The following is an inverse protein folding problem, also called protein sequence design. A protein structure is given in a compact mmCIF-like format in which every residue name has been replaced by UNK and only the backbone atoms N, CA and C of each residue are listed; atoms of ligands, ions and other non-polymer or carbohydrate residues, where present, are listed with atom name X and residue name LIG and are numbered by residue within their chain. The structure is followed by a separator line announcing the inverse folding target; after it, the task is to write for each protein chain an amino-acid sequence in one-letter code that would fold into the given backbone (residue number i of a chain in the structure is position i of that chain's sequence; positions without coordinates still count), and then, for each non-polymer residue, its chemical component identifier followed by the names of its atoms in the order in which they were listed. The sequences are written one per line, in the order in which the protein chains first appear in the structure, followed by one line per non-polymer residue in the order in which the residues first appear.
data_IF_828832136318
#
_entry.id   IF_828832136318
#
_cell.length_a   1.000
_cell.length_b   1.000
_cell.length_c   1.000
_cell.angle_alpha   90.00
_cell.angle_beta   90.00
_cell.angle_gamma   90.00
#
_symmetry.space_group_name_H-M   'P 1'
#
loop_
_entity.id
_entity.type
_entity.pdbx_description
1 polymer ?
#
# COMPACT_ATOMS: atom_id res chain seq x y z
N UNK A 1 -11.75 -0.75 6.12
CA UNK A 1 -10.73 -0.88 5.50
C UNK A 1 -9.96 0.21 4.81
N UNK A 2 -8.67 1.00 4.80
CA UNK A 2 -8.48 1.94 4.05
C UNK A 2 -6.78 1.69 3.53
N UNK A 3 -6.91 1.75 2.21
CA UNK A 3 -6.08 1.03 1.22
C UNK A 3 -5.00 2.82 1.08
N UNK A 4 -3.80 2.63 1.47
CA UNK A 4 -2.58 3.35 1.01
C UNK A 4 -2.25 3.70 -0.42
N UNK A 5 -2.32 3.83 -1.55
CA UNK A 5 -1.63 3.07 -2.83
C UNK A 5 -0.55 4.35 -2.95
N UNK A 6 0.10 4.05 -3.98
CA UNK A 6 1.51 4.79 -4.51
C UNK A 6 2.67 4.41 -4.71
N UNK A 7 3.33 4.82 -5.61
CA UNK A 7 4.91 4.07 -5.64
C UNK A 7 5.75 4.03 -4.64
N UNK A 8 6.96 3.51 -4.65
CA UNK A 8 7.95 3.76 -3.96
C UNK A 8 8.40 4.90 -3.56
N UNK A 9 8.70 5.12 -2.04
CA UNK A 9 9.24 6.72 -1.71
C UNK A 9 7.84 7.81 -1.66
N UNK A 10 6.83 7.40 -1.74
CA UNK A 10 5.61 8.05 -1.86
C UNK A 10 5.16 8.52 -0.41
N UNK A 11 5.55 7.62 0.88
CA UNK A 11 5.21 8.23 2.33
C UNK A 11 3.99 7.54 2.80
N UNK A 12 3.59 6.29 2.12
CA UNK A 12 2.71 5.06 2.12
C UNK A 12 2.76 4.46 4.03
N UNK A 13 3.77 3.88 4.12
CA UNK A 13 3.84 3.46 5.16
C UNK A 13 3.83 4.50 6.10
N UNK A 14 4.51 5.75 6.15
CA UNK A 14 4.30 7.12 7.00
C UNK A 14 2.95 7.36 7.30
N UNK A 15 2.18 7.79 6.07
CA UNK A 15 0.54 8.21 6.25
C UNK A 15 0.08 7.24 6.79
N UNK A 16 0.19 5.56 6.30
CA UNK A 16 -0.40 4.95 7.08
C UNK A 16 -0.82 4.73 8.30
N UNK A 17 0.59 4.88 9.18
CA UNK A 17 0.72 4.69 10.37
C UNK A 17 -0.21 5.45 11.13
N UNK A 18 0.32 7.40 10.69
CA UNK A 18 -0.49 7.97 11.19
C UNK A 18 -1.82 8.00 11.07
N UNK A 19 -2.62 7.71 9.77
CA UNK A 19 -3.63 7.45 9.62
C UNK A 19 -4.59 6.14 10.39
N UNK A 20 -3.63 5.22 10.68
CA UNK A 20 -4.32 4.26 11.71
C UNK A 20 -4.41 4.56 12.93
N UNK A 21 -3.26 5.68 13.10
CA UNK A 21 -3.03 5.97 14.62
C UNK A 21 -4.66 6.93 15.33
N UNK A 22 -4.69 7.54 13.99
CA UNK A 22 -5.68 9.07 14.28
C UNK A 22 -7.13 8.38 14.50
N UNK A 23 -7.35 7.37 13.77
CA UNK A 23 -8.78 6.63 13.32
C UNK A 23 -9.07 5.05 14.50
N UNK A 24 -7.95 5.28 15.59
CA UNK A 24 -8.21 3.90 16.19
C UNK A 24 -7.71 2.60 15.37
N UNK A 25 -7.26 2.53 14.26
CA UNK A 25 -7.37 1.78 13.49
C UNK A 25 -5.83 0.50 13.36
N UNK A 26 -5.85 -0.46 13.18
CA UNK A 26 -4.74 -1.77 12.81
C UNK A 26 -4.14 -1.06 11.77
N UNK A 27 -2.76 -0.99 11.66
CA UNK A 27 -1.90 -0.62 10.34
C UNK A 27 -1.15 -1.91 9.85
N UNK A 28 -1.61 -2.32 8.80
CA UNK A 28 -1.04 -3.37 7.82
C UNK A 28 -0.23 -2.51 6.95
N UNK A 29 1.17 -3.26 6.50
CA UNK A 29 2.06 -3.04 5.67
C UNK A 29 2.65 -4.26 5.01
N UNK A 30 1.89 -4.73 3.46
CA UNK A 30 2.91 -5.81 3.07
C UNK A 30 4.17 -6.25 2.88
N UNK A 31 4.75 -4.65 2.50
CA UNK A 31 6.15 -4.70 2.71
C UNK A 31 7.22 -4.88 3.80
N UNK A 32 6.28 -4.01 5.02
CA UNK A 32 6.48 -4.65 6.45
C UNK A 32 6.51 -6.10 6.85
N UNK A 33 5.27 -7.28 6.22
CA UNK A 33 4.60 -8.44 6.66
C UNK A 33 5.65 -9.25 5.89
N UNK A 34 6.12 -9.15 4.61
CA UNK A 34 6.77 -9.87 3.76
C UNK A 34 8.31 -10.05 4.57
N UNK A 35 9.15 -8.91 5.34
CA UNK A 35 10.14 -8.60 5.84
C UNK A 35 10.12 -9.30 7.28
N UNK A 36 9.22 -9.40 8.16
CA UNK A 36 8.61 -9.51 9.53
C UNK A 36 8.43 -11.16 9.34
N UNK A 37 8.00 -11.96 8.53
CA UNK A 37 7.72 -13.42 8.13
C UNK A 37 8.78 -14.00 7.85
N UNK A 38 10.10 -13.33 7.67
CA UNK A 38 10.83 -14.48 6.92
C UNK A 38 11.01 -15.44 5.94
N UNK A 39 9.44 -15.65 5.44
CA UNK A 39 8.99 -16.66 4.40
C UNK A 39 9.77 -16.30 3.56
N UNK A 40 10.23 -14.93 2.91
CA UNK A 40 9.84 -14.87 1.52
C UNK A 40 11.48 -14.26 1.14
N UNK A 41 12.38 -14.45 2.35
CA UNK A 41 14.17 -13.98 2.14
C UNK A 41 14.76 -14.58 1.20
N UNK A 42 14.33 -15.79 0.54
CA UNK A 42 15.21 -16.30 -0.63
C UNK A 42 14.48 -15.65 -1.76
N UNK A 43 13.17 -14.87 -1.86
CA UNK A 43 12.93 -14.39 -3.17
C UNK A 43 13.69 -12.72 -2.74
N UNK A 44 13.41 -12.28 -1.40
CA UNK A 44 13.42 -10.81 -1.32
C UNK A 44 14.98 -10.41 -1.64
N UNK A 45 16.38 -11.68 -1.11
CA UNK A 45 17.58 -11.24 -1.27
C UNK A 45 18.12 -11.08 -2.65
N UNK A 46 17.17 -11.89 -3.93
CA UNK A 46 17.41 -11.90 -4.97
C UNK A 46 17.08 -11.15 -5.97
N UNK A 47 16.05 -10.39 -5.28
CA UNK A 47 15.34 -9.07 -5.95
C UNK A 47 14.12 -10.23 -6.63
N UNK A 48 14.19 -11.57 -6.23
CA UNK A 48 12.74 -11.81 -6.70
C UNK A 48 11.20 -11.84 -6.40
N UNK A 49 10.40 -11.62 -7.83
CA UNK A 49 9.13 -11.71 -7.51
C UNK A 49 8.40 -13.04 -6.39
N UNK A 50 7.89 -12.30 -5.48
CA UNK A 50 7.35 -13.42 -4.73
C UNK A 50 6.00 -14.35 -5.45
N UNK A 51 5.36 -15.14 -5.65
CA UNK A 51 4.20 -15.90 -5.94
C UNK A 51 2.83 -15.08 -5.41
N UNK A 52 2.23 -14.25 -6.11
CA UNK A 52 1.37 -13.81 -5.40
C UNK A 52 0.13 -14.80 -5.07
N UNK A 53 -0.06 -15.98 -4.85
CA UNK A 53 -0.69 -16.72 -4.26
C UNK A 53 -0.28 -16.74 -2.95
N UNK A 54 0.92 -16.86 -2.62
CA UNK A 54 1.65 -17.46 -1.63
C UNK A 54 1.49 -16.26 -0.72
N UNK A 55 2.29 -14.84 -1.27
CA UNK A 55 1.59 -13.59 -1.00
C UNK A 55 0.71 -13.27 -0.43
N UNK A 56 -0.57 -13.25 -0.89
CA UNK A 56 -1.86 -12.85 -0.73
C UNK A 56 -2.55 -13.79 0.30
N UNK A 57 -1.75 -15.61 0.49
CA UNK A 57 -2.11 -15.61 2.06
C UNK A 57 -1.45 -15.40 2.69
N UNK A 58 -0.22 -14.77 2.97
CA UNK A 58 0.22 -13.59 4.00
C UNK A 58 -0.58 -12.98 4.76
N UNK A 59 -1.23 -11.83 3.19
CA UNK A 59 -2.03 -10.80 3.88
C UNK A 59 -3.26 -11.26 4.06
N UNK A 60 -3.90 -12.02 4.14
CA UNK A 60 -5.40 -12.43 3.86
C UNK A 60 -5.31 -12.92 5.73
N UNK A 61 -4.51 -13.65 5.59
CA UNK A 61 -3.95 -14.08 7.67
C UNK A 61 -3.90 -13.22 8.17
N UNK A 62 -3.05 -12.06 8.31
CA UNK A 62 -2.62 -11.20 9.22
C UNK A 62 -4.55 -10.01 8.82
N UNK A 63 -4.68 -9.47 7.53
CA UNK A 63 -5.65 -8.83 7.59
C UNK A 63 -7.53 -9.94 8.53
N UNK A 64 -7.34 -10.51 8.20
CA UNK A 64 -8.46 -12.11 8.97
C UNK A 64 -8.13 -11.63 10.58
N UNK A 65 -7.38 -11.70 10.88
CA UNK A 65 -6.73 -11.47 12.12
C UNK A 65 -7.29 -10.47 12.73
N UNK A 66 -7.14 -9.40 12.00
CA UNK A 66 -8.15 -7.85 12.81
C UNK A 66 -9.28 -8.01 12.56
N UNK A 67 -9.90 -8.65 11.76
CA UNK A 67 -11.10 -8.43 11.27
C UNK A 67 -12.26 -9.10 12.28
N UNK A 68 -11.32 -10.50 12.26
CA UNK A 68 -12.39 -11.66 13.48
C UNK A 68 -12.72 -11.17 15.27
N UNK A 69 -11.97 -9.69 15.48
CA UNK A 69 -12.07 -9.13 16.60
C UNK A 69 -12.78 -7.57 16.08
N UNK A 70 -13.29 -7.68 15.06
CA UNK A 70 -14.27 -6.47 14.49
C UNK A 70 -13.30 -5.46 14.70
N UNK A 71 -12.22 -5.32 14.44
CA UNK A 71 -11.25 -4.72 14.11
C UNK A 71 -11.02 -3.66 12.78
N UNK A 72 -10.59 -2.70 12.29
CA UNK A 72 -10.54 -1.60 11.16
C UNK A 72 -8.94 -2.01 10.57
N UNK A 73 -8.79 -1.68 9.50
CA UNK A 73 -7.41 -1.58 8.78
C UNK A 73 -7.30 -0.76 7.97
N UNK A 74 -6.27 -0.14 8.52
CA UNK A 74 -5.08 0.93 7.36
C UNK A 74 -4.32 -0.32 6.72
N UNK A 75 -4.51 -0.03 5.44
CA UNK A 75 -3.57 -1.27 4.34
C UNK A 75 -2.77 -0.31 3.49
N UNK A 76 -1.12 -1.07 4.03
CA UNK A 76 -0.31 0.03 2.71
C UNK A 76 -0.05 -1.33 1.72
N UNK A 77 0.70 -0.76 0.41
CA UNK A 77 1.38 -1.59 -0.44
C UNK A 77 1.03 -2.22 -1.31
N UNK A 78 -0.07 -3.07 -1.03
CA UNK A 78 -1.20 -3.74 -2.48
C UNK A 78 -2.42 -3.63 -2.06
N UNK A 79 -3.16 -4.54 -3.10
CA UNK A 79 -2.77 -4.94 -3.98
C UNK A 79 -2.33 -4.61 -5.29
N UNK A 80 -1.06 -5.02 -5.72
CA UNK A 80 -0.03 -4.66 -6.65
C UNK A 80 -0.33 -4.91 -8.63
N UNK A 81 -1.53 -5.85 -8.36
CA UNK A 81 -2.01 -6.50 -9.58
C UNK A 81 -3.53 -6.75 -9.69
N UNK A 82 -3.85 -6.74 -10.62
CA UNK A 82 -5.22 -7.20 -11.00
C UNK A 82 -5.93 -8.67 -10.72
N UNK A 83 -4.90 -9.81 -10.47
CA UNK A 83 -4.77 -10.74 -10.02
C UNK A 83 -4.54 -11.16 -8.68
N UNK A 84 -4.35 -9.99 -7.92
CA UNK A 84 -4.07 -10.44 -6.64
C UNK A 84 -5.55 -9.65 -5.54
N UNK A 85 -6.19 -8.59 -6.13
CA UNK A 85 -7.17 -7.62 -6.69
C UNK A 85 -8.29 -9.61 -6.56
N UNK A 86 -8.24 -10.00 -7.42
CA UNK A 86 -9.02 -11.05 -7.70
C UNK A 86 -9.21 -12.26 -6.39
N UNK A 87 -7.88 -12.27 -5.97
CA UNK A 87 -7.73 -13.60 -4.96
C UNK A 87 -7.87 -12.94 -3.88
N UNK A 88 -7.95 -11.41 -3.41
CA UNK A 88 -8.24 -10.65 -1.86
C UNK A 88 -10.01 -10.51 -1.70
N UNK A 89 -10.43 -10.58 -3.17
CA UNK A 89 -11.68 -10.81 -3.53
C UNK A 89 -12.68 -11.84 -2.74
N UNK A 90 -12.22 -13.21 -3.79
CA UNK A 90 -12.37 -14.51 -2.78
C UNK A 90 -12.54 -14.69 -1.11
N UNK A 91 -11.66 -14.27 -0.82
CA UNK A 91 -11.71 -13.77 0.90
C UNK A 91 -12.26 -12.79 1.22
N UNK A 92 -13.11 -12.27 0.40
CA UNK A 92 -13.75 -11.40 1.15
C UNK A 92 -13.57 -9.45 1.61
N UNK A 93 -12.21 -9.25 0.93
CA UNK A 93 -11.14 -8.52 1.40
C UNK A 93 -12.24 -6.78 1.43
N UNK A 94 -12.27 -7.19 -0.02
CA UNK A 94 -13.34 -5.84 -0.14
C UNK A 94 -14.71 -5.19 -0.07
N UNK A 95 -15.52 -6.35 0.65
CA UNK A 95 -16.19 -5.59 1.65
C UNK A 95 -16.31 -4.55 2.57
N UNK A 96 -15.07 -5.04 3.24
CA UNK A 96 -14.78 -3.84 4.03
C UNK A 96 -13.74 -2.81 3.42
N UNK A 97 -13.68 -2.52 2.52
CA UNK A 97 -12.66 -1.31 1.60
C UNK A 97 -13.87 -0.42 1.62
N UNK A 98 -13.68 0.59 2.39
CA UNK A 98 -14.06 1.94 2.14
C UNK A 98 -13.91 2.93 1.00
N UNK A 99 -12.37 3.25 0.94
CA UNK A 99 -11.86 3.62 -0.07
C UNK A 99 -10.37 3.30 0.11
N UNK A 100 -9.74 3.71 -1.57
CA UNK A 100 -8.29 4.21 -1.60
C UNK A 100 -7.64 5.29 -1.40
N UNK A 101 -6.45 5.94 -0.66
CA UNK A 101 -5.90 6.96 -0.59
C UNK A 101 -4.73 6.40 -1.52
N UNK A 102 -4.39 7.44 -2.83
CA UNK A 102 -3.75 7.68 -3.62
C UNK A 102 -2.84 8.54 -3.77
N UNK A 103 -1.49 8.08 -3.05
CA UNK A 103 -0.44 9.52 -3.23
C UNK A 103 -0.15 9.74 -4.63
N UNK A 104 -0.18 11.02 -4.91
CA UNK A 104 0.69 11.62 -6.01
C UNK A 104 1.58 12.11 -5.70
N UNK A 105 3.20 11.69 -6.25
CA UNK A 105 4.36 12.03 -5.85
C UNK A 105 5.11 12.22 -6.96
N UNK A 106 5.71 13.08 -7.42
CA UNK A 106 6.60 13.44 -8.79
C UNK A 106 7.75 12.27 -8.69
N UNK A 107 8.71 12.02 -9.65
CA UNK A 107 9.74 10.94 -9.58
C UNK A 107 10.48 11.11 -9.44
N UNK A 108 10.87 12.69 -9.38
CA UNK A 108 12.29 13.44 -8.89
C UNK A 108 12.12 13.72 -7.69
N UNK A 109 11.32 13.74 -6.61
CA UNK A 109 10.75 13.70 -5.37
C UNK A 109 10.43 12.82 -4.71
N UNK A 110 10.68 11.25 -5.64
CA UNK A 110 10.37 9.71 -5.18
C UNK A 110 11.93 9.45 -5.25
N UNK A 111 12.91 9.42 -6.16
CA UNK A 111 14.59 9.47 -5.79
C UNK A 111 14.64 10.19 -4.82
N UNK A 112 14.61 10.93 -4.54
CA UNK A 112 15.35 12.03 -3.86
C UNK A 112 14.95 11.46 -2.47
N UNK A 113 13.40 11.07 -2.13
CA UNK A 113 13.11 10.49 -0.70
C UNK A 113 13.54 9.38 -0.74
N UNK A 114 13.60 8.43 -1.47
CA UNK A 114 14.33 7.13 -1.47
C UNK A 114 16.09 6.96 -1.48
N UNK A 115 16.77 8.14 -1.98
CA UNK A 115 18.21 8.33 -1.87
C UNK A 115 18.50 8.39 -0.29
N UNK A 116 17.57 8.98 0.71
CA UNK A 116 17.86 9.46 1.93
C UNK A 116 17.14 7.86 2.77
N UNK A 117 16.97 7.50 2.46
CA UNK A 117 15.57 6.00 3.17
C UNK A 117 16.75 5.09 3.87
N UNK A 118 17.46 4.68 3.49
CA UNK A 118 18.92 4.25 3.98
C UNK A 118 18.58 2.87 4.31
N UNK A 119 17.72 1.94 3.46
CA UNK A 119 17.39 0.71 3.85
C UNK A 119 18.85 -0.33 2.90
N UNK A 120 18.85 -1.63 3.26
CA UNK A 120 19.61 -2.71 2.86
C UNK A 120 19.26 -2.52 1.09
N UNK A 121 18.40 -2.52 0.71
CA UNK A 121 17.90 -2.77 -0.76
C UNK A 121 17.58 -1.65 -1.46
N UNK A 122 18.33 -0.68 -0.98
CA UNK A 122 18.33 0.86 -1.47
C UNK A 122 19.25 0.49 -2.39
N UNK A 123 18.92 0.52 -3.63
CA UNK A 123 19.53 1.00 -5.04
C UNK A 123 18.98 1.34 -6.67
N UNK A 124 19.66 2.78 -6.61
CA UNK A 124 18.62 3.43 -8.03
C UNK A 124 17.97 2.41 -9.18
N UNK A 125 18.73 1.63 -9.41
CA UNK A 125 17.68 0.63 -10.76
C UNK A 125 16.40 -0.08 -9.85
N UNK A 126 16.57 -0.30 -8.81
CA UNK A 126 15.78 -0.57 -8.34
C UNK A 126 14.56 -0.12 -7.77
N UNK A 127 14.16 1.39 -7.87
CA UNK A 127 13.88 2.41 -7.47
C UNK A 127 13.19 2.47 -8.99
N UNK A 128 13.91 2.82 -9.87
CA UNK A 128 13.59 2.61 -10.94
C UNK A 128 12.56 2.02 -11.46
N UNK A 129 13.10 0.83 -11.23
CA UNK A 129 11.96 -0.55 -11.75
C UNK A 129 10.68 -0.71 -10.86
N UNK A 130 11.09 -0.02 -9.59
CA UNK A 130 9.61 -0.40 -8.80
C UNK A 130 8.75 1.06 -8.71
N UNK A 131 8.98 2.44 -9.61
CA UNK A 131 8.73 3.17 -9.99
C UNK A 131 7.98 3.02 -11.10
N UNK A 132 8.52 2.53 -11.90
CA UNK A 132 7.96 2.09 -13.52
C UNK A 132 7.07 0.61 -13.58
N UNK A 133 6.87 -0.26 -12.40
CA UNK A 133 6.42 -1.44 -12.22
C UNK A 133 4.88 -0.53 -11.49
N UNK A 134 5.11 -0.17 -10.66
CA UNK A 134 3.95 0.49 -10.17
C UNK A 134 2.90 1.22 -11.06
N UNK A 135 3.63 2.22 -11.98
CA UNK A 135 2.78 3.46 -12.95
C UNK A 135 2.17 2.15 -14.27
N UNK A 136 2.60 0.90 -14.38
CA UNK A 136 2.48 0.01 -15.40
C UNK A 136 0.99 -0.70 -14.85
N UNK A 137 1.34 -0.98 -13.75
CA UNK A 137 0.39 -1.97 -13.03
C UNK A 137 -0.89 -0.95 -12.29
N UNK A 138 -0.31 0.12 -11.53
CA UNK A 138 -1.42 1.55 -11.00
C UNK A 138 -2.70 1.14 -11.45
N UNK A 139 -2.61 1.77 -12.89
CA UNK A 139 -4.11 1.98 -13.75
C UNK A 139 -5.14 0.86 -13.56
N UNK A 140 -5.17 -0.32 -14.04
CA UNK A 140 -5.36 -1.49 -14.06
C UNK A 140 -5.75 -1.75 -13.06
N UNK A 141 -5.55 -1.72 -11.62
CA UNK A 141 -5.55 -1.55 -10.44
C UNK A 141 -6.54 -0.73 -10.11
N UNK A 142 -5.95 0.73 -10.58
CA UNK A 142 -7.26 1.56 -9.59
C UNK A 142 -8.49 1.61 -10.72
N UNK A 143 -8.47 0.77 -11.95
CA UNK A 143 -10.18 0.64 -12.97
C UNK A 143 -10.69 -0.07 -11.96
N UNK A 144 -9.89 -1.61 -12.23
CA UNK A 144 -10.90 -2.31 -11.39
C UNK A 144 -11.43 -1.96 -9.58
N UNK A 145 -10.29 -1.29 -8.92
CA UNK A 145 -11.09 -0.45 -7.81
C UNK A 145 -12.67 -0.36 -8.12
N UNK A 146 -12.45 0.71 -9.07
CA UNK A 146 -13.34 1.49 -9.28
C UNK A 146 -14.59 0.78 -9.88
N UNK A 147 -14.79 0.09 -11.11
CA UNK A 147 -15.50 -0.91 -11.36
C UNK A 147 -16.33 -1.68 -9.87
N UNK A 148 -15.33 -1.59 -9.21
CA UNK A 148 -16.06 -2.12 -7.94
C UNK A 148 -16.89 -1.34 -6.60
N UNK A 149 -17.09 -0.11 -7.36
CA UNK A 149 -17.49 0.89 -6.63
C UNK A 149 -16.64 1.64 -5.31
N UNK A 150 -15.30 0.86 -5.38
CA UNK A 150 -14.62 1.61 -4.00
C UNK A 150 -14.14 3.00 -4.86
N UNK A 151 -14.23 3.84 -3.61
CA UNK A 151 -13.87 5.75 -4.20
C UNK A 151 -12.57 5.25 -4.34
N UNK A 152 -12.05 5.74 -4.93
CA UNK A 152 -10.25 6.67 -4.95
C UNK A 152 -10.22 8.07 -4.73
N UNK A 153 -9.64 8.43 -3.71
CA UNK A 153 -9.23 9.42 -3.30
C UNK A 153 -7.14 10.21 -3.84
N UNK A 154 -6.98 10.85 -4.36
CA UNK A 154 -6.18 10.97 -4.79
C UNK A 154 -5.48 12.70 -3.59
N UNK A 155 -4.19 12.45 -3.88
CA UNK A 155 -3.79 13.01 -2.64
C UNK A 155 -2.22 13.44 -2.92
N UNK A 156 -2.25 14.87 -3.24
CA UNK A 156 -0.61 15.36 -3.69
C UNK A 156 0.01 14.96 -2.14
N UNK A 157 1.36 14.02 -2.46
CA UNK A 157 1.80 13.25 -1.73
C UNK A 157 3.02 14.43 -1.38
N UNK A 158 3.08 15.40 -1.90
CA UNK A 158 4.56 16.29 -1.72
C UNK A 158 4.08 17.19 -0.44
N UNK A 159 5.39 17.63 0.28
CA UNK A 159 5.30 18.63 1.53
C UNK A 159 5.52 18.12 2.17
N UNK A 160 5.52 18.10 3.63
CA UNK A 160 6.05 17.52 5.34
C UNK A 160 4.71 16.45 5.40
N UNK A 161 5.50 15.52 6.19
CA UNK A 161 4.28 14.19 6.93
C UNK A 161 2.97 15.07 7.67
N UNK A 162 2.72 15.94 8.21
CA UNK A 162 1.95 16.67 8.84
C UNK A 162 0.86 17.40 7.28
N UNK A 163 1.34 18.26 6.54
CA UNK A 163 0.94 18.35 5.42
C UNK A 163 -0.69 17.51 4.92
N UNK A 164 0.79 16.18 4.54
CA UNK A 164 0.19 15.08 3.43
C UNK A 164 -1.15 14.53 4.02
N UNK A 165 -0.94 14.56 6.20
CA UNK A 165 -1.89 13.66 6.83
C UNK A 165 -3.32 14.56 6.92
N UNK A 166 -2.75 16.32 6.91
CA UNK A 166 -4.42 16.70 6.85
C UNK A 166 -4.92 16.62 5.55
N UNK A 167 -4.27 16.46 4.28
CA UNK A 167 -5.07 16.35 3.08
C UNK A 167 -5.61 15.53 2.99
N UNK A 168 -5.26 14.19 3.48
CA UNK A 168 -6.08 12.63 3.71
C UNK A 168 -6.88 12.93 4.25
N UNK A 169 -6.82 13.63 5.80
CA UNK A 169 -8.02 13.45 6.31
C UNK A 169 -8.94 14.11 6.24
N UNK A 170 -8.88 15.38 5.63
CA UNK A 170 -9.91 16.21 5.17
C UNK A 170 -10.60 15.46 4.08
N UNK A 171 -9.86 14.84 3.42
CA UNK A 171 -10.98 13.83 1.79
C UNK A 171 -11.67 12.82 2.63
N UNK A 172 -11.17 11.90 3.87
CA UNK A 172 -11.29 11.35 4.37
C UNK A 172 -13.20 11.79 5.09
N UNK A 173 -12.60 12.70 5.91
CA UNK A 173 -13.91 13.50 6.93
C UNK A 173 -15.20 14.10 5.68
N UNK A 174 -14.98 14.11 4.45
CA UNK A 174 -15.70 14.96 3.21
C UNK A 174 -16.60 13.73 2.65
N UNK A 175 -16.02 12.75 3.37
CA UNK A 175 -16.67 11.35 2.08
C UNK A 175 -17.46 9.97 3.49
#
# INVERSE_FOLDING_TARGET
MILIYGPAGSGKSTQGRLLAEKLGRTWLSAGQLIRDSHRFDEYTSKGAMIPENILVDLLWENMKAVFDRDGEVVFDGQPGSVEQVGMLEKCGVFKHTEFVVLLKVPEEELLKRLATRGREDDNIEVWKQKITYFEQKSYSFLIEMKRRGVKICEVDGVGSVEEVNERIMKLIQKN
#
